data_IF_441589221020
#
_entry.id   IF_441589221020
#
_cell.length_a   1.000
_cell.length_b   1.000
_cell.length_c   1.000
_cell.angle_alpha   90.00
_cell.angle_beta   90.00
_cell.angle_gamma   90.00
#
_symmetry.space_group_name_H-M   'P 1'
#
loop_
_entity.id
_entity.type
_entity.pdbx_description
1 polymer ?
#
# COMPACT_ATOMS: atom_id res chain seq x y z
N UNK A 1 0.65 -14.11 50.87
CA UNK A 1 -1.01 -14.29 51.45
C UNK A 1 -1.39 -13.14 50.19
N UNK A 2 -2.30 -14.50 49.04
CA UNK A 2 -3.40 -15.16 48.75
C UNK A 2 -4.13 -14.16 48.86
N UNK A 3 -5.45 -13.95 48.09
CA UNK A 3 -5.95 -14.74 46.82
C UNK A 3 -6.24 -13.39 46.04
N UNK A 4 -6.37 -12.91 44.49
CA UNK A 4 -6.97 -13.92 43.95
C UNK A 4 -8.68 -13.37 43.63
N UNK A 5 -9.38 -13.36 43.34
CA UNK A 5 -9.57 -13.41 41.52
C UNK A 5 -10.64 -12.13 40.71
N UNK A 6 -10.73 -11.24 40.32
CA UNK A 6 -11.44 -12.29 38.75
C UNK A 6 -11.83 -10.80 37.84
N UNK A 7 -11.68 -11.45 36.59
CA UNK A 7 -11.66 -10.63 35.24
C UNK A 7 -12.79 -9.90 34.87
N UNK A 8 -13.31 -8.75 34.41
CA UNK A 8 -14.32 -8.86 33.05
C UNK A 8 -13.24 -7.91 32.01
N UNK A 9 -13.16 -8.28 31.07
CA UNK A 9 -13.12 -8.08 29.30
C UNK A 9 -14.13 -7.27 29.10
N UNK A 10 -14.45 -5.74 28.43
CA UNK A 10 -15.03 -5.49 27.50
C UNK A 10 -14.48 -4.50 27.02
N UNK A 11 -13.70 -4.51 25.77
CA UNK A 11 -13.52 -4.14 24.68
C UNK A 11 -14.06 -4.02 23.43
N UNK A 12 -14.71 -2.42 23.57
CA UNK A 12 -15.58 -2.71 22.19
C UNK A 12 -14.31 -2.71 21.05
N UNK A 13 -14.41 -3.19 20.04
CA UNK A 13 -13.98 -3.04 18.96
C UNK A 13 -14.77 -2.36 17.72
N UNK A 14 -14.97 -0.97 17.53
CA UNK A 14 -15.21 0.01 16.73
C UNK A 14 -14.85 -0.39 15.06
N UNK A 15 -15.35 -0.44 14.64
CA UNK A 15 -15.14 -0.80 12.98
C UNK A 15 -14.93 0.83 12.49
N UNK A 16 -13.38 1.09 12.02
CA UNK A 16 -13.28 1.61 11.17
C UNK A 16 -12.61 1.42 10.06
N UNK A 17 -14.01 1.67 8.89
CA UNK A 17 -13.81 0.85 7.42
C UNK A 17 -12.49 1.86 6.79
N UNK A 18 -11.26 1.33 7.05
CA UNK A 18 -10.20 1.89 6.43
C UNK A 18 -9.65 1.64 4.58
N UNK A 19 -10.35 2.32 4.01
CA UNK A 19 -10.03 2.16 2.80
C UNK A 19 -8.52 1.74 2.33
N UNK A 20 -8.34 0.68 2.15
CA UNK A 20 -6.85 0.43 1.24
C UNK A 20 -6.85 0.47 -0.07
N UNK A 21 -6.58 1.46 0.04
CA UNK A 21 -6.02 1.65 -1.87
C UNK A 21 -4.74 1.20 -2.43
N UNK A 22 -5.33 -0.21 -3.04
CA UNK A 22 -4.19 -0.82 -4.38
C UNK A 22 -4.42 -0.01 -5.29
N UNK A 23 -3.28 0.33 -5.62
CA UNK A 23 -3.40 0.47 -7.03
C UNK A 23 -3.13 -0.74 -7.30
N UNK A 24 -4.00 -1.28 -8.55
CA UNK A 24 -3.70 -1.58 -9.88
C UNK A 24 -5.13 -2.08 -10.03
N UNK A 25 -5.74 -2.13 -11.15
CA UNK A 25 -6.71 -2.55 -11.54
C UNK A 25 -6.93 -1.49 -12.93
N UNK A 26 -6.26 -2.18 -14.17
CA UNK A 26 -7.08 -1.55 -15.55
C UNK A 26 -5.91 -2.48 -16.09
N UNK A 27 -5.52 -3.29 -15.93
CA UNK A 27 -5.15 -4.19 -17.98
C UNK A 27 -5.90 -5.34 -18.31
N UNK A 28 -7.04 -5.50 -19.17
CA UNK A 28 -7.32 -6.68 -19.72
C UNK A 28 -6.65 -7.67 -19.73
N UNK A 29 -7.33 -8.59 -19.41
CA UNK A 29 -6.81 -9.98 -19.58
C UNK A 29 -6.93 -10.88 -21.02
N UNK A 30 -6.01 -11.20 -21.47
CA UNK A 30 -6.14 -12.98 -22.84
C UNK A 30 -4.51 -12.63 -23.03
N UNK A 31 -3.80 -13.77 -22.54
CA UNK A 31 -2.85 -14.83 -22.62
C UNK A 31 -2.68 -15.10 -21.64
N UNK A 32 -2.82 -16.46 -21.28
CA UNK A 32 -2.29 -17.61 -20.51
C UNK A 32 -0.66 -17.55 -20.98
N UNK A 33 0.65 -17.42 -20.04
CA UNK A 33 1.44 -18.08 -20.22
C UNK A 33 1.58 -19.28 -18.94
N UNK A 34 2.01 -20.10 -19.59
CA UNK A 34 1.98 -21.58 -19.05
C UNK A 34 2.89 -21.65 -17.93
N UNK A 35 2.12 -22.67 -16.65
CA UNK A 35 2.77 -22.67 -15.33
C UNK A 35 4.23 -23.22 -15.54
N UNK A 36 5.02 -21.76 -14.59
CA UNK A 36 6.32 -22.17 -14.06
C UNK A 36 6.08 -22.99 -13.12
N UNK A 37 6.24 -24.51 -12.86
CA UNK A 37 6.24 -25.43 -11.88
C UNK A 37 7.14 -24.92 -10.53
N UNK A 38 6.26 -24.51 -9.13
CA UNK A 38 7.05 -24.50 -8.27
C UNK A 38 7.43 -25.27 -7.81
N UNK A 39 8.54 -26.50 -8.04
CA UNK A 39 8.42 -27.49 -7.55
C UNK A 39 8.87 -27.85 -6.15
N UNK A 40 9.10 -26.84 -5.39
CA UNK A 40 9.43 -26.84 -3.67
C UNK A 40 8.66 -27.08 -2.86
N UNK A 41 6.97 -26.72 -3.33
CA UNK A 41 6.32 -26.60 -2.35
C UNK A 41 5.59 -28.05 -2.53
N UNK A 42 5.46 -29.21 -3.27
CA UNK A 42 5.28 -30.13 -3.85
C UNK A 42 6.08 -31.28 -3.02
N UNK A 43 7.18 -30.75 -2.59
CA UNK A 43 8.59 -31.65 -1.71
C UNK A 43 8.42 -31.60 -0.54
N UNK A 44 7.94 -30.70 -0.07
CA UNK A 44 7.44 -30.95 1.86
C UNK A 44 6.44 -31.46 1.85
N UNK A 45 5.40 -31.28 1.41
CA UNK A 45 3.79 -32.26 1.40
C UNK A 45 4.10 -33.65 0.76
N UNK A 46 4.96 -33.86 0.14
CA UNK A 46 5.51 -35.40 -0.65
C UNK A 46 6.70 -36.42 1.32
N UNK A 47 6.84 -35.93 2.03
CA UNK A 47 7.55 -36.09 3.30
C UNK A 47 6.58 -36.42 4.37
N UNK A 48 5.29 -36.62 3.96
CA UNK A 48 4.59 -36.89 5.28
C UNK A 48 3.76 -38.32 4.56
N UNK A 49 3.42 -39.46 6.05
CA UNK A 49 3.39 -40.42 5.60
C UNK A 49 2.25 -40.68 4.97
N UNK A 50 1.28 -39.63 5.40
CA UNK A 50 0.30 -39.31 4.90
C UNK A 50 -0.73 -37.66 5.55
N UNK A 51 -1.01 -37.64 3.58
CA UNK A 51 -1.98 -36.33 3.66
C UNK A 51 -2.87 -35.44 4.95
N UNK A 52 -2.62 -34.63 4.78
CA UNK A 52 -3.74 -33.97 6.05
C UNK A 52 -4.75 -34.47 5.65
N UNK A 53 -5.64 -34.44 4.80
CA UNK A 53 -7.27 -34.72 4.88
C UNK A 53 -7.19 -36.15 5.49
N UNK A 54 -6.12 -37.01 5.03
CA UNK A 54 -6.56 -38.46 5.83
C UNK A 54 -6.27 -38.73 6.86
N UNK A 55 -4.76 -37.65 7.82
CA UNK A 55 -4.85 -37.42 8.82
C UNK A 55 -6.25 -36.86 10.14
N UNK A 56 -7.30 -35.45 9.33
CA UNK A 56 -8.49 -35.68 9.87
C UNK A 56 -9.23 -36.38 9.61
N UNK A 57 -9.40 -37.41 8.81
CA UNK A 57 -9.89 -38.46 9.02
C UNK A 57 -9.79 -39.40 9.89
N UNK A 58 -8.86 -39.46 9.77
CA UNK A 58 -7.99 -40.48 10.81
C UNK A 58 -8.57 -40.43 12.56
N UNK A 59 -8.54 -39.10 12.68
CA UNK A 59 -8.52 -38.56 13.92
C UNK A 59 -10.41 -38.33 14.34
N UNK A 60 -11.08 -38.30 13.52
CA UNK A 60 -12.14 -38.39 13.25
C UNK A 60 -13.02 -39.47 13.66
N UNK A 61 -12.24 -40.26 12.77
CA UNK A 61 -12.78 -42.02 13.15
C UNK A 61 -12.09 -42.67 14.56
N UNK A 62 -10.95 -42.85 14.98
CA UNK A 62 -10.94 -42.55 16.58
C UNK A 62 -11.60 -42.04 17.62
N UNK A 63 -12.21 -40.53 17.03
CA UNK A 63 -13.18 -40.15 18.10
C UNK A 63 -14.35 -40.94 18.18
N UNK A 64 -14.91 -41.10 16.68
CA UNK A 64 -16.30 -41.94 16.51
C UNK A 64 -15.85 -43.22 17.27
N UNK A 65 -14.52 -43.66 16.98
CA UNK A 65 -14.58 -45.53 18.04
C UNK A 65 -14.77 -45.31 19.31
N UNK A 66 -14.27 -44.51 19.73
CA UNK A 66 -14.25 -44.02 21.13
C UNK A 66 -15.63 -43.53 21.78
N UNK A 67 -16.74 -43.09 21.26
CA UNK A 67 -18.28 -42.83 21.23
C UNK A 67 -18.79 -43.89 21.13
N UNK A 68 -18.77 -44.59 20.24
CA UNK A 68 -19.40 -46.53 19.89
C UNK A 68 -19.13 -46.76 20.85
N UNK A 69 -18.02 -46.93 21.17
CA UNK A 69 -17.64 -48.16 22.57
C UNK A 69 -18.09 -47.51 24.05
N UNK A 70 -18.53 -46.22 23.69
CA UNK A 70 -18.62 -45.73 25.29
C UNK A 70 -20.12 -46.35 25.57
N UNK A 71 -20.94 -46.49 24.54
CA UNK A 71 -22.11 -47.21 23.96
C UNK A 71 -22.94 -48.42 24.67
N UNK A 72 -21.59 -49.49 24.17
CA UNK A 72 -22.16 -50.33 24.83
C UNK A 72 -21.33 -50.84 25.97
N UNK A 73 -22.08 -51.01 26.73
CA UNK A 73 -22.20 -52.50 28.29
C UNK A 73 -21.38 -51.63 29.47
N UNK A 74 -21.88 -51.95 30.85
CA UNK A 74 -21.74 -52.41 32.03
C UNK A 74 -20.76 -53.67 32.00
N UNK A 75 -19.50 -53.55 33.19
CA UNK A 75 -18.90 -54.23 34.13
C UNK A 75 -17.67 -54.06 33.30
N UNK A 76 -17.12 -54.14 34.30
CA UNK A 76 -15.49 -54.25 34.67
C UNK A 76 -14.49 -55.28 33.91
N UNK A 77 -13.62 -55.18 32.98
CA UNK A 77 -12.57 -55.33 32.59
C UNK A 77 -11.81 -54.77 32.22
N UNK A 78 -10.31 -54.48 32.56
CA UNK A 78 -9.28 -54.26 32.14
C UNK A 78 -8.87 -53.39 30.73
N UNK A 79 -9.03 -51.83 30.99
CA UNK A 79 -8.75 -50.72 29.24
C UNK A 79 -7.10 -50.43 29.20
N UNK A 80 -6.29 -51.48 28.78
CA UNK A 80 -4.57 -50.84 28.83
C UNK A 80 -4.46 -51.02 27.04
N UNK A 81 -5.14 -51.37 26.06
CA UNK A 81 -4.45 -51.33 24.81
C UNK A 81 -5.11 -50.07 23.42
N UNK A 82 -6.35 -49.47 24.31
CA UNK A 82 -7.06 -48.40 23.35
C UNK A 82 -6.18 -47.17 23.95
N UNK A 83 -6.32 -47.04 24.97
CA UNK A 83 -5.00 -45.33 25.58
C UNK A 83 -4.10 -45.78 25.15
N UNK A 84 -3.31 -46.86 25.26
CA UNK A 84 -1.67 -46.83 25.06
C UNK A 84 -1.78 -46.90 23.13
N UNK A 85 -2.57 -46.80 22.34
CA UNK A 85 -2.41 -46.71 21.31
C UNK A 85 -2.90 -45.34 20.76
N UNK A 86 -3.81 -44.22 21.64
CA UNK A 86 -4.28 -43.07 21.26
C UNK A 86 -2.62 -42.19 22.14
N UNK A 87 -2.37 -42.74 22.87
CA UNK A 87 -0.92 -42.06 23.30
C UNK A 87 0.22 -42.15 22.73
N UNK A 88 0.39 -43.63 21.43
CA UNK A 88 1.37 -43.70 20.83
C UNK A 88 1.11 -42.79 19.88
N UNK A 89 -0.15 -42.71 19.34
CA UNK A 89 -0.71 -41.58 17.99
C UNK A 89 -0.47 -39.98 18.05
N UNK A 90 -0.69 -39.90 19.11
CA UNK A 90 -0.50 -38.42 20.13
C UNK A 90 1.26 -37.89 19.95
N UNK A 91 1.82 -39.18 20.42
CA UNK A 91 3.51 -38.39 20.40
C UNK A 91 3.56 -38.94 19.30
N UNK A 92 3.70 -39.71 17.98
CA UNK A 92 4.11 -39.68 16.42
C UNK A 92 3.57 -38.55 16.21
N UNK A 93 2.13 -37.68 16.17
CA UNK A 93 1.48 -36.92 15.84
C UNK A 93 3.12 -35.45 16.22
N UNK A 94 2.93 -35.67 17.81
CA UNK A 94 4.41 -34.23 18.10
C UNK A 94 5.23 -34.38 17.52
N UNK A 95 5.80 -35.66 17.44
CA UNK A 95 7.24 -35.84 16.74
C UNK A 95 7.06 -35.37 15.47
N UNK A 96 5.72 -35.75 14.42
CA UNK A 96 5.71 -34.95 13.29
C UNK A 96 5.74 -33.43 12.71
N UNK A 97 4.78 -33.22 13.75
CA UNK A 97 4.37 -31.55 13.90
C UNK A 97 5.79 -30.98 14.84
N UNK A 98 6.99 -31.44 15.71
CA UNK A 98 7.68 -30.63 15.92
C UNK A 98 9.15 -31.16 14.53
N UNK A 99 8.78 -32.14 13.81
CA UNK A 99 9.49 -32.34 12.82
C UNK A 99 9.72 -31.09 11.55
N UNK A 100 8.31 -31.03 11.57
CA UNK A 100 8.13 -29.91 10.29
C UNK A 100 8.29 -28.58 10.87
N UNK A 101 7.91 -28.06 12.27
CA UNK A 101 8.37 -26.95 13.21
C UNK A 101 9.88 -27.18 12.74
N UNK A 102 10.48 -28.15 13.02
CA UNK A 102 12.14 -27.73 13.03
C UNK A 102 12.59 -27.19 11.00
N UNK A 103 12.03 -27.61 10.28
CA UNK A 103 12.13 -27.42 8.79
C UNK A 103 11.07 -26.23 8.06
N UNK A 104 10.73 -25.33 8.89
CA UNK A 104 9.78 -24.40 8.81
C UNK A 104 11.43 -23.41 9.21
N UNK A 105 11.88 -22.90 8.21
CA UNK A 105 12.94 -21.90 8.31
C UNK A 105 12.08 -20.13 8.77
N UNK A 106 12.70 -19.44 9.63
CA UNK A 106 11.75 -19.11 10.51
C UNK A 106 11.68 -17.57 9.17
N UNK A 107 10.93 -16.45 9.65
CA UNK A 107 11.35 -15.19 8.26
C UNK A 107 12.47 -15.05 8.98
N UNK A 108 12.83 -14.84 9.87
CA UNK A 108 13.93 -13.93 10.51
C UNK A 108 15.25 -15.04 9.83
N UNK A 109 15.63 -15.85 10.37
CA UNK A 109 16.66 -16.90 9.45
C UNK A 109 16.47 -16.58 7.93
N UNK A 110 15.56 -16.55 7.15
CA UNK A 110 15.14 -16.21 6.00
C UNK A 110 15.77 -14.96 5.74
N UNK A 111 15.27 -13.64 6.22
CA UNK A 111 16.12 -12.20 6.26
C UNK A 111 17.45 -12.75 6.64
N UNK A 112 18.17 -13.12 7.55
CA UNK A 112 19.35 -13.11 7.59
C UNK A 112 20.13 -13.35 6.69
N UNK A 113 19.56 -15.21 5.69
CA UNK A 113 19.94 -15.36 4.60
C UNK A 113 20.26 -14.61 3.67
N UNK A 114 18.55 -13.79 3.49
CA UNK A 114 19.16 -12.55 2.09
C UNK A 114 20.12 -10.82 1.90
N UNK A 115 19.96 -11.01 3.75
CA UNK A 115 21.54 -9.82 3.97
C UNK A 115 22.72 -10.25 4.01
N UNK A 116 22.73 -11.80 3.84
CA UNK A 116 24.43 -12.42 3.82
C UNK A 116 24.39 -11.96 2.04
N UNK A 117 23.42 -13.08 1.40
CA UNK A 117 23.85 -13.18 -0.39
C UNK A 117 23.14 -11.33 -0.80
N UNK A 118 23.10 -10.49 -0.17
CA UNK A 118 23.11 -9.37 -0.51
C UNK A 118 24.64 -8.53 -0.44
N UNK A 119 25.51 -8.69 0.51
CA UNK A 119 26.60 -8.52 0.65
C UNK A 119 27.52 -8.38 -0.45
N UNK A 120 27.76 -9.85 -1.29
CA UNK A 120 28.52 -10.13 -1.91
C UNK A 120 28.07 -9.14 -2.96
N UNK A 121 27.11 -8.74 -4.23
CA UNK A 121 26.49 -7.84 -4.80
C UNK A 121 27.26 -6.21 -4.19
N UNK A 122 26.89 -6.08 -2.85
CA UNK A 122 26.66 -4.91 -2.86
C UNK A 122 28.09 -3.37 -3.57
N UNK A 123 29.06 -3.95 -3.59
CA UNK A 123 30.02 -3.33 -4.47
C UNK A 123 30.07 -3.40 -6.02
N UNK A 124 29.55 -4.50 -6.18
CA UNK A 124 28.92 -4.40 -8.32
C UNK A 124 27.80 -3.48 -8.52
N UNK A 125 27.04 -3.40 -7.75
CA UNK A 125 25.68 -2.76 -7.81
C UNK A 125 25.67 -1.04 -7.81
N UNK A 126 26.86 -0.62 -6.98
CA UNK A 126 27.63 0.78 -6.77
C UNK A 126 28.37 1.15 -7.54
N UNK A 127 28.92 0.40 -8.13
CA UNK A 127 30.02 0.67 -9.44
C UNK A 127 29.78 0.49 -10.40
N UNK A 128 28.18 -0.20 -10.81
CA UNK A 128 27.59 -0.79 -11.52
C UNK A 128 28.12 -1.55 -12.64
N UNK A 129 29.11 -2.58 -12.19
CA UNK A 129 30.01 -3.60 -13.23
C UNK A 129 29.14 -5.00 -12.60
N UNK A 130 27.87 -4.68 -12.53
CA UNK A 130 26.93 -6.29 -12.28
C UNK A 130 26.82 -6.65 -13.22
N UNK A 131 26.80 -8.16 -13.62
CA UNK A 131 26.81 -8.95 -15.09
C UNK A 131 24.80 -9.02 -14.93
N UNK A 132 24.54 -9.64 -16.36
CA UNK A 132 23.11 -9.72 -16.19
C UNK A 132 22.30 -10.91 -15.40
N UNK A 133 23.10 -11.84 -15.17
CA UNK A 133 23.06 -13.05 -13.64
C UNK A 133 22.81 -12.80 -12.39
N UNK A 134 23.92 -11.68 -12.17
CA UNK A 134 24.24 -11.42 -11.10
C UNK A 134 22.75 -9.90 -10.42
N UNK A 135 22.64 -9.04 -11.87
CA UNK A 135 21.29 -8.49 -11.79
C UNK A 135 20.31 -9.01 -11.33
N UNK A 136 19.53 -10.55 -12.36
CA UNK A 136 18.74 -11.40 -11.69
C UNK A 136 18.85 -12.09 -10.15
N UNK A 137 19.97 -12.35 -9.79
CA UNK A 137 19.98 -12.55 -8.47
C UNK A 137 19.79 -11.68 -7.46
N UNK A 138 20.08 -10.23 -7.67
CA UNK A 138 19.71 -9.23 -6.56
C UNK A 138 18.37 -8.88 -6.94
N UNK A 139 17.72 -9.28 -8.12
CA UNK A 139 16.07 -8.87 -8.22
C UNK A 139 15.46 -9.84 -7.39
N UNK A 140 16.09 -11.01 -7.67
CA UNK A 140 15.12 -11.87 -6.62
C UNK A 140 15.14 -12.23 -5.10
N UNK A 141 16.46 -11.61 -4.58
CA UNK A 141 16.89 -11.02 -3.11
C UNK A 141 15.55 -10.28 -2.94
N UNK A 142 15.55 -9.34 -3.81
CA UNK A 142 14.75 -7.80 -3.45
C UNK A 142 13.50 -8.29 -3.53
N UNK A 143 13.06 -8.94 -4.42
CA UNK A 143 11.53 -9.44 -4.15
C UNK A 143 11.20 -10.26 -3.05
N UNK A 144 12.13 -11.04 -2.91
CA UNK A 144 11.91 -11.82 -1.61
C UNK A 144 11.93 -11.17 -0.24
N UNK A 145 12.67 -10.21 -0.13
CA UNK A 145 12.83 -9.61 0.96
C UNK A 145 11.37 -8.60 0.87
N UNK A 146 11.13 -8.19 -0.24
CA UNK A 146 9.88 -7.53 -0.38
C UNK A 146 8.24 -7.94 0.27
N UNK A 147 8.46 -9.63 -0.08
CA UNK A 147 7.42 -10.22 0.56
C UNK A 147 7.11 -10.03 1.58
N UNK A 148 8.28 -10.56 2.38
CA UNK A 148 8.19 -10.57 3.75
C UNK A 148 8.07 -9.36 4.76
N UNK A 149 8.61 -8.38 3.73
CA UNK A 149 8.70 -7.06 4.44
C UNK A 149 6.99 -6.53 4.42
N UNK A 150 6.22 -7.21 4.01
CA UNK A 150 4.46 -6.99 4.29
C UNK A 150 4.03 -7.47 5.76
N UNK A 151 4.64 -8.31 6.08
CA UNK A 151 4.55 -8.23 7.58
C UNK A 151 5.40 -7.37 8.84
N UNK A 152 4.15 -6.77 9.30
CA UNK A 152 4.92 -5.61 10.17
C UNK A 152 6.62 -6.22 11.02
N UNK A 153 6.05 -6.77 11.89
CA UNK A 153 7.42 -7.58 12.03
C UNK A 153 8.34 -7.93 11.79
N UNK A 154 8.44 -8.10 10.57
CA UNK A 154 9.40 -8.24 9.41
C UNK A 154 9.72 -7.39 9.29
N UNK A 155 9.36 -6.17 8.82
CA UNK A 155 9.82 -4.85 8.46
C UNK A 155 10.78 -4.32 9.60
N UNK A 156 9.80 -4.65 10.68
CA UNK A 156 10.80 -3.94 12.02
C UNK A 156 12.25 -4.96 11.86
N UNK A 157 11.91 -6.15 11.76
CA UNK A 157 13.59 -6.65 12.10
C UNK A 157 15.02 -6.82 11.09
N UNK A 158 13.95 -6.26 9.60
CA UNK A 158 15.11 -6.10 8.42
C UNK A 158 15.05 -4.51 8.95
N UNK A 159 14.38 -3.36 9.47
CA UNK A 159 14.71 -1.97 9.88
C UNK A 159 16.09 -1.81 11.13
N UNK A 160 15.66 -2.82 11.77
CA UNK A 160 17.29 -3.22 13.37
C UNK A 160 17.93 -3.50 12.79
N UNK A 161 17.98 -4.57 11.40
CA UNK A 161 19.52 -5.31 11.38
C UNK A 161 19.70 -4.19 10.21
N UNK A 162 19.81 -2.53 9.92
CA UNK A 162 19.92 -1.82 9.11
C UNK A 162 19.99 -1.70 7.46
N UNK A 163 18.69 -2.87 7.15
CA UNK A 163 18.36 -2.96 6.08
C UNK A 163 18.20 -1.83 5.36
N UNK A 164 17.22 -0.87 5.47
CA UNK A 164 17.32 0.66 5.31
C UNK A 164 18.88 0.66 4.77
N UNK A 165 19.92 0.85 5.28
CA UNK A 165 20.99 1.60 5.05
C UNK A 165 21.99 0.36 4.36
N UNK A 166 21.88 -0.66 4.55
CA UNK A 166 22.59 -1.95 4.07
C UNK A 166 22.46 -3.00 2.61
N UNK A 167 20.87 -2.24 2.14
CA UNK A 167 20.74 -2.91 1.10
C UNK A 167 20.01 -1.87 0.30
N UNK A 168 18.88 -1.07 0.68
CA UNK A 168 18.49 -0.09 -0.14
C UNK A 168 19.35 1.21 -0.38
N UNK A 169 20.16 1.74 0.36
CA UNK A 169 20.70 3.04 -0.10
C UNK A 169 21.88 2.40 -1.06
N UNK A 170 22.48 1.15 -0.75
CA UNK A 170 23.50 0.72 -1.97
C UNK A 170 22.60 0.72 -3.56
N UNK A 171 21.45 0.13 -3.48
CA UNK A 171 20.43 -0.23 -4.85
C UNK A 171 20.12 1.57 -5.27
N UNK A 172 19.69 2.30 -4.41
CA UNK A 172 19.25 3.83 -4.33
C UNK A 172 20.68 4.31 -5.48
N UNK A 173 22.00 4.20 -4.92
CA UNK A 173 23.61 5.09 -5.24
C UNK A 173 23.75 3.97 -6.49
N UNK A 174 23.05 2.93 -6.78
CA UNK A 174 23.77 2.14 -8.14
C UNK A 174 23.00 2.88 -9.64
N UNK A 175 23.40 2.23 -10.83
CA UNK A 175 23.18 2.93 -11.80
C UNK A 175 22.28 1.94 -12.60
N UNK A 176 21.66 0.60 -12.27
CA UNK A 176 20.78 0.13 -12.82
C UNK A 176 19.73 -0.02 -12.23
N UNK A 177 18.49 0.88 -13.26
CA UNK A 177 16.96 1.22 -13.04
C UNK A 177 15.76 -0.04 -12.22
N UNK A 178 16.52 -1.10 -13.05
CA UNK A 178 15.56 -2.19 -12.38
C UNK A 178 15.83 -2.31 -11.12
N UNK A 179 16.98 -2.17 -10.37
CA UNK A 179 17.64 -2.67 -8.85
C UNK A 179 16.81 -1.58 -8.06
N UNK A 180 17.39 -0.42 -8.79
CA UNK A 180 16.53 0.81 -8.13
C UNK A 180 15.05 0.91 -7.59
N UNK A 181 14.36 0.54 -9.01
CA UNK A 181 12.58 0.31 -8.90
C UNK A 181 12.42 -0.61 -7.98
N UNK A 182 12.88 -1.60 -7.53
CA UNK A 182 12.72 -2.53 -6.91
C UNK A 182 13.34 -2.42 -5.25
N UNK A 183 14.31 -1.80 -5.32
CA UNK A 183 14.63 -0.95 -3.74
C UNK A 183 13.62 0.00 -3.36
N UNK A 184 13.21 0.58 -4.17
CA UNK A 184 12.12 1.73 -3.60
C UNK A 184 10.67 0.81 -3.21
N UNK A 185 10.36 -0.04 -3.99
CA UNK A 185 9.27 -1.11 -3.21
C UNK A 185 9.40 -1.70 -2.40
N UNK A 186 10.28 -2.05 -1.89
CA UNK A 186 10.71 -2.64 -0.65
C UNK A 186 10.97 -1.81 0.32
N UNK A 187 11.22 -0.49 -0.27
CA UNK A 187 11.53 0.52 0.97
C UNK A 187 9.68 0.77 1.37
N UNK A 188 8.64 1.26 0.53
CA UNK A 188 7.58 1.49 0.55
C UNK A 188 7.22 0.20 0.88
N UNK A 189 7.27 -1.05 1.11
CA UNK A 189 6.75 -2.18 1.87
C UNK A 189 7.06 -2.07 3.05
N UNK A 190 8.46 -2.07 3.30
CA UNK A 190 9.05 -1.92 4.52
C UNK A 190 8.58 -1.04 5.48
N UNK A 191 8.08 0.80 5.15
CA UNK A 191 7.54 1.31 5.55
C UNK A 191 6.08 1.73 5.85
N UNK A 192 5.19 1.17 4.77
CA UNK A 192 3.90 1.18 5.11
C UNK A 192 3.20 0.90 5.94
N UNK A 193 1.89 2.26 6.67
CA UNK A 193 1.64 2.12 8.05
C UNK A 193 2.74 0.95 9.27
N UNK A 194 4.25 1.65 9.16
CA UNK A 194 4.95 1.36 10.26
C UNK A 194 5.81 2.12 10.78
N UNK A 195 5.21 3.04 11.86
CA UNK A 195 5.84 4.30 12.46
C UNK A 195 7.53 4.16 12.81
N UNK A 196 8.06 3.30 13.26
CA UNK A 196 9.60 2.87 13.59
C UNK A 196 9.60 2.62 12.38
N UNK A 197 9.77 1.82 11.42
CA UNK A 197 10.55 1.71 9.86
C UNK A 197 10.56 3.39 9.71
N UNK A 198 9.41 4.18 9.35
CA UNK A 198 9.16 5.36 8.94
C UNK A 198 10.45 6.41 10.00
N UNK A 199 10.04 6.05 11.40
CA UNK A 199 11.08 7.15 11.70
C UNK A 199 12.81 6.63 11.50
N UNK A 200 13.29 5.35 11.22
CA UNK A 200 14.60 4.98 10.93
C UNK A 200 14.78 5.38 9.24
N UNK A 201 13.76 5.13 8.74
CA UNK A 201 14.15 5.80 7.00
C UNK A 201 14.29 7.12 7.13
N UNK A 202 13.19 8.23 8.01
CA UNK A 202 13.86 9.80 8.62
C UNK A 202 15.05 10.14 8.91
N UNK A 203 15.38 9.42 10.25
CA UNK A 203 17.01 9.29 10.69
C UNK A 203 18.10 8.83 9.46
N UNK A 204 17.68 8.55 8.43
CA UNK A 204 18.60 8.10 7.38
C UNK A 204 18.67 8.69 6.26
N UNK A 205 17.91 9.88 5.82
CA UNK A 205 17.51 10.86 4.68
C UNK A 205 16.90 10.19 4.20
N UNK A 206 16.02 9.11 4.14
CA UNK A 206 15.70 8.40 3.36
C UNK A 206 14.83 9.55 2.02
N UNK A 207 14.10 9.97 2.76
CA UNK A 207 13.05 11.26 1.94
C UNK A 207 13.94 12.03 1.24
N UNK A 208 15.36 12.72 1.59
CA UNK A 208 16.43 13.23 0.64
C UNK A 208 16.80 12.46 -0.41
N UNK A 209 16.89 11.05 -0.47
CA UNK A 209 17.83 9.85 -0.93
C UNK A 209 16.22 9.80 -2.25
N UNK A 210 15.25 9.93 -1.58
CA UNK A 210 13.94 9.67 -2.45
C UNK A 210 13.84 10.54 -3.60
N UNK A 211 13.50 11.32 -3.16
CA UNK A 211 13.61 13.06 -3.43
C UNK A 211 14.64 13.11 -4.82
N UNK A 212 15.99 12.99 -4.08
CA UNK A 212 17.15 12.78 -5.06
C UNK A 212 17.18 11.70 -6.36
N UNK A 213 16.38 10.65 -6.50
CA UNK A 213 16.03 9.91 -7.66
C UNK A 213 15.02 10.33 -8.22
N UNK A 214 14.19 10.90 -7.27
CA UNK A 214 12.63 11.12 -8.03
C UNK A 214 12.84 12.12 -9.39
N UNK A 215 13.81 13.19 -8.77
CA UNK A 215 14.46 14.20 -9.24
C UNK A 215 15.35 14.20 -10.48
N UNK A 216 16.03 13.21 -10.73
CA UNK A 216 17.18 12.82 -11.27
C UNK A 216 16.91 11.82 -12.26
N UNK A 217 16.08 10.58 -12.23
CA UNK A 217 15.71 9.56 -13.02
C UNK A 217 14.50 10.21 -13.82
N UNK A 218 14.73 9.83 -15.34
CA UNK A 218 13.57 9.90 -16.08
C UNK A 218 12.70 8.99 -16.36
N UNK A 219 13.17 7.42 -16.03
CA UNK A 219 12.12 6.25 -16.01
C UNK A 219 10.43 6.33 -15.12
N UNK A 220 9.89 6.08 -15.97
CA UNK A 220 8.34 6.18 -15.81
C UNK A 220 8.50 5.03 -14.27
N UNK A 221 8.92 3.92 -14.71
CA UNK A 221 8.60 2.82 -13.40
C UNK A 221 9.12 3.27 -12.57
N UNK A 222 10.75 3.58 -12.19
CA UNK A 222 11.50 4.69 -11.35
C UNK A 222 10.67 5.59 -10.54
N UNK A 223 10.21 6.81 -11.42
CA UNK A 223 9.39 7.79 -10.64
C UNK A 223 7.91 7.57 -10.09
N UNK A 224 7.56 6.34 -10.69
CA UNK A 224 6.40 5.52 -9.93
C UNK A 224 6.47 4.65 -8.22
N UNK A 225 8.13 4.03 -8.63
CA UNK A 225 8.22 3.82 -7.15
C UNK A 225 8.81 4.72 -5.96
N UNK A 226 9.31 6.04 -6.97
CA UNK A 226 9.15 6.87 -5.85
C UNK A 226 8.21 7.36 -5.11
N UNK A 227 7.22 7.58 -5.78
CA UNK A 227 6.08 8.09 -5.07
C UNK A 227 5.31 7.16 -4.28
N UNK A 228 5.59 6.02 -4.90
CA UNK A 228 5.06 5.01 -3.54
C UNK A 228 6.05 4.99 -2.64
N UNK A 229 7.14 4.58 -2.48
CA UNK A 229 7.64 4.56 -1.30
C UNK A 229 7.83 6.64 -0.52
N UNK A 230 7.90 7.18 -1.30
CA UNK A 230 7.51 8.74 -0.03
C UNK A 230 5.96 8.54 0.26
N UNK A 231 4.88 8.26 -0.43
CA UNK A 231 3.73 8.28 0.09
C UNK A 231 3.71 7.45 1.09
N UNK A 232 4.29 5.86 1.26
CA UNK A 232 4.77 5.19 2.65
C UNK A 232 5.26 5.66 3.78
N UNK A 233 6.31 6.65 3.56
CA UNK A 233 7.13 7.29 4.48
C UNK A 233 6.20 8.21 5.20
N UNK A 234 5.59 8.99 4.62
CA UNK A 234 4.92 10.13 4.67
C UNK A 234 4.09 10.49 5.28
N UNK A 235 2.94 9.19 5.19
CA UNK A 235 1.59 9.37 5.35
C UNK A 235 1.45 9.16 7.06
N UNK A 236 0.50 9.46 7.73
CA UNK A 236 0.78 9.45 9.02
C UNK A 236 1.54 9.39 9.81
N UNK A 237 2.73 10.55 9.58
CA UNK A 237 3.61 10.76 10.18
C UNK A 237 4.44 12.13 9.94
N UNK A 238 4.05 13.18 10.55
CA UNK A 238 3.79 14.59 10.46
C UNK A 238 5.78 14.94 10.06
N UNK A 239 6.82 14.57 11.21
CA UNK A 239 7.91 14.56 10.92
C UNK A 239 8.58 14.00 9.69
N UNK A 240 8.09 13.10 8.86
CA UNK A 240 8.39 13.23 7.68
C UNK A 240 7.56 13.74 6.82
N UNK A 241 6.48 14.26 6.60
CA UNK A 241 5.73 15.34 5.84
C UNK A 241 6.69 17.19 6.05
N UNK A 242 6.88 17.31 7.21
CA UNK A 242 7.78 18.50 7.42
C UNK A 242 9.49 18.03 6.40
N UNK A 243 10.11 17.52 7.23
CA UNK A 243 11.39 16.48 5.95
C UNK A 243 10.50 16.62 4.43
N UNK A 244 9.74 16.33 4.24
CA UNK A 244 9.66 16.20 2.91
C UNK A 244 9.23 17.83 2.11
N UNK A 245 8.66 18.36 2.90
CA UNK A 245 8.19 19.83 2.41
C UNK A 245 9.76 20.65 2.31
N UNK A 246 10.62 20.49 3.25
CA UNK A 246 11.80 20.92 4.10
C UNK A 246 12.60 21.08 2.60
N UNK A 247 12.77 19.52 2.31
CA UNK A 247 13.50 19.09 1.16
C UNK A 247 13.28 19.42 -0.09
N UNK A 248 12.14 20.67 -0.38
CA UNK A 248 11.59 20.99 -1.56
C UNK A 248 10.54 19.97 -2.26
N UNK A 249 9.42 18.95 -1.34
CA UNK A 249 9.23 17.73 -2.09
C UNK A 249 7.82 18.08 -3.10
N UNK A 250 7.37 19.79 -2.51
CA UNK A 250 6.08 20.21 -2.99
C UNK A 250 6.49 21.20 -4.62
N UNK A 251 8.00 21.49 -4.60
CA UNK A 251 8.15 21.86 -5.78
C UNK A 251 8.17 20.69 -6.61
N UNK A 252 8.67 19.74 -6.07
CA UNK A 252 8.93 18.29 -7.00
C UNK A 252 7.54 18.29 -7.78
N UNK A 253 6.98 18.06 -6.84
CA UNK A 253 5.50 17.64 -7.37
C UNK A 253 4.74 18.79 -8.16
N UNK A 254 5.22 19.76 -8.15
CA UNK A 254 4.80 20.86 -8.87
C UNK A 254 5.34 20.46 -10.50
N UNK A 255 6.59 20.24 -10.59
CA UNK A 255 7.34 20.00 -11.26
C UNK A 255 6.11 18.84 -12.45
N UNK A 256 5.92 17.70 -11.75
CA UNK A 256 5.42 16.73 -12.38
C UNK A 256 3.96 16.98 -12.79
N UNK A 257 3.51 17.71 -11.93
CA UNK A 257 1.61 18.03 -12.45
C UNK A 257 1.91 18.73 -13.46
N UNK A 258 2.97 19.48 -13.88
CA UNK A 258 3.17 20.64 -14.84
C UNK A 258 3.42 19.82 -16.11
N UNK A 259 4.81 18.80 -16.26
CA UNK A 259 4.44 18.05 -17.61
C UNK A 259 5.02 16.75 -17.62
N UNK A 260 4.68 16.19 -16.56
CA UNK A 260 5.24 14.31 -16.49
C UNK A 260 3.33 13.53 -17.18
N UNK A 261 3.82 12.46 -17.25
CA UNK A 261 3.18 11.64 -17.92
C UNK A 261 1.90 11.40 -16.86
N UNK A 262 0.15 11.25 -17.39
CA UNK A 262 -0.95 11.39 -16.98
C UNK A 262 -1.09 10.54 -15.24
N UNK A 263 -0.17 9.23 -15.64
CA UNK A 263 -0.08 8.41 -13.92
C UNK A 263 0.50 8.41 -13.52
N UNK A 264 1.81 9.44 -13.59
CA UNK A 264 2.72 10.20 -12.59
C UNK A 264 1.91 11.19 -11.64
N UNK A 265 1.31 12.01 -12.66
CA UNK A 265 0.86 13.04 -12.33
C UNK A 265 -0.67 12.86 -11.36
N UNK A 266 -1.61 11.61 -11.56
CA UNK A 266 -2.12 11.16 -10.90
C UNK A 266 -2.07 10.64 -9.16
N UNK A 267 -0.15 9.92 -9.72
CA UNK A 267 -0.39 9.57 -8.08
C UNK A 267 0.54 10.78 -6.99
N UNK A 268 1.15 11.62 -7.87
CA UNK A 268 0.98 12.97 -7.57
C UNK A 268 0.13 13.85 -6.63
N UNK A 269 -1.21 13.64 -7.11
CA UNK A 269 -2.18 13.95 -6.80
C UNK A 269 -2.68 13.19 -5.74
N UNK A 270 -2.99 12.52 -6.09
CA UNK A 270 -3.20 11.19 -4.72
C UNK A 270 -2.72 11.40 -3.31
N UNK A 271 -1.62 11.74 -3.56
CA UNK A 271 -0.68 11.63 -2.15
C UNK A 271 -0.91 12.76 -1.81
N UNK A 272 -1.59 14.17 -2.48
CA UNK A 272 -2.12 15.37 -1.72
C UNK A 272 -3.34 15.31 -1.39
N UNK A 273 -3.97 14.33 -1.88
CA UNK A 273 -5.33 14.22 -1.83
C UNK A 273 -5.57 13.65 0.25
N UNK A 274 -4.39 11.96 0.09
CA UNK A 274 -4.68 11.51 0.80
C UNK A 274 -3.76 12.30 2.30
N UNK A 275 -2.84 13.03 2.11
CA UNK A 275 -2.69 14.01 2.83
C UNK A 275 -3.24 15.16 4.05
N UNK A 276 -4.46 15.67 2.54
CA UNK A 276 -5.41 16.45 3.21
C UNK A 276 -6.36 15.68 3.71
N UNK A 277 -6.27 14.76 3.39
CA UNK A 277 -7.73 13.71 3.94
C UNK A 277 -7.21 13.25 5.37
N UNK A 278 -6.01 13.08 5.41
CA UNK A 278 -5.63 13.12 7.08
C UNK A 278 -5.60 13.50 7.83
N UNK A 279 -5.39 14.91 7.34
CA UNK A 279 -5.73 16.15 8.07
C UNK A 279 -7.03 16.33 8.94
N UNK A 280 -7.75 16.96 7.87
CA UNK A 280 -9.50 16.65 8.41
C UNK A 280 -9.98 15.39 8.65
N UNK A 281 -9.78 14.42 9.18
CA UNK A 281 -10.36 13.33 9.60
C UNK A 281 -9.44 13.44 11.00
N UNK A 282 -8.76 14.14 11.57
CA UNK A 282 -7.89 14.98 13.22
C UNK A 282 -9.15 15.57 13.87
N UNK A 283 -10.41 15.99 12.75
CA UNK A 283 -11.78 16.40 13.61
C UNK A 283 -12.81 15.34 14.08
N UNK A 284 -12.20 14.16 13.32
CA UNK A 284 -13.20 13.01 14.21
C UNK A 284 -12.67 11.92 15.31
N UNK A 285 -11.19 12.42 15.59
CA UNK A 285 -11.34 11.77 16.61
C UNK A 285 -11.31 12.63 18.02
N UNK A 286 -12.08 11.62 18.55
CA UNK A 286 -13.35 11.58 19.97
C UNK A 286 -12.87 12.24 21.10
N UNK A 287 -11.50 11.72 21.50
CA UNK A 287 -10.57 12.31 22.84
C UNK A 287 -9.51 13.58 22.43
N UNK A 288 -10.37 14.70 22.69
CA UNK A 288 -10.16 15.77 22.99
C UNK A 288 -8.13 16.29 23.19
N UNK A 289 -7.60 15.62 24.16
CA UNK A 289 -6.14 16.00 24.42
C UNK A 289 -5.41 15.46 23.02
N UNK A 290 -5.84 13.91 22.93
CA UNK A 290 -5.43 13.33 21.61
C UNK A 290 -5.18 14.13 20.30
N UNK A 291 -6.80 14.47 20.20
CA UNK A 291 -6.95 15.39 18.58
C UNK A 291 -5.96 16.86 18.99
N UNK A 292 -5.93 17.45 20.18
CA UNK A 292 -5.23 18.74 20.32
C UNK A 292 -3.41 18.31 19.97
N UNK A 293 -3.31 17.28 20.85
CA UNK A 293 -2.02 16.97 20.50
C UNK A 293 -1.74 16.29 19.00
N UNK A 294 -2.66 15.75 17.96
CA UNK A 294 -2.00 15.26 17.11
C UNK A 294 -2.25 16.85 16.25
N UNK A 295 -3.08 17.35 16.28
CA UNK A 295 -3.08 18.91 15.61
C UNK A 295 -1.98 19.81 15.54
N UNK A 296 -1.41 19.52 16.71
CA UNK A 296 0.10 20.21 17.12
C UNK A 296 0.89 19.48 16.00
N UNK A 297 1.17 18.23 16.10
CA UNK A 297 2.17 17.49 15.20
C UNK A 297 1.83 17.94 14.02
N UNK A 298 0.50 18.06 13.20
CA UNK A 298 0.51 18.54 12.01
C UNK A 298 0.76 19.68 11.35
N UNK A 299 0.63 20.67 12.75
CA UNK A 299 0.77 22.11 12.39
C UNK A 299 2.39 22.80 11.77
N UNK A 300 3.18 21.99 12.66
CA UNK A 300 4.78 21.86 12.29
C UNK A 300 4.81 21.83 10.54
N UNK A 301 4.15 21.54 9.87
CA UNK A 301 4.22 21.28 8.25
C UNK A 301 3.67 22.36 7.50
N UNK A 302 3.05 23.56 7.93
CA UNK A 302 2.77 24.97 7.74
C UNK A 302 1.62 24.33 6.35
N UNK A 303 1.19 22.97 6.32
CA UNK A 303 0.73 22.48 4.46
C UNK A 303 -0.36 23.12 4.10
N UNK A 304 -1.30 23.66 4.22
CA UNK A 304 -1.95 24.15 3.34
C UNK A 304 -1.27 25.70 2.97
N UNK A 305 -0.73 26.32 3.82
CA UNK A 305 -0.15 27.41 3.28
C UNK A 305 1.08 27.24 2.25
N UNK A 306 1.98 26.22 1.98
CA UNK A 306 2.87 25.44 1.63
C UNK A 306 2.13 25.25 -0.10
N UNK A 307 0.76 24.65 0.20
CA UNK A 307 -0.07 24.33 -1.12
C UNK A 307 -0.33 25.58 -1.88
N UNK A 308 -0.46 26.51 -0.94
CA UNK A 308 -1.12 27.72 -1.57
C UNK A 308 0.11 28.52 -2.21
N UNK A 309 1.37 28.49 -1.50
CA UNK A 309 2.50 28.77 -1.93
C UNK A 309 3.39 28.29 -3.00
N UNK A 310 2.96 27.46 -2.96
CA UNK A 310 3.67 26.38 -4.27
C UNK A 310 2.56 25.83 -5.71
N UNK A 311 1.79 27.24 -6.02
CA UNK A 311 0.46 27.09 -6.79
C UNK A 311 -0.01 26.22 -7.18
N UNK A 312 -0.52 25.26 -6.14
CA UNK A 312 -0.98 24.04 -6.47
C UNK A 312 -2.71 23.91 -6.70
N UNK A 313 -2.90 24.63 -6.05
CA UNK A 313 -4.49 25.14 -6.73
C UNK A 313 -4.62 25.24 -8.65
N UNK A 314 -3.71 26.28 -8.94
CA UNK A 314 -3.63 26.64 -9.91
C UNK A 314 -2.86 25.55 -11.14
N UNK A 315 -1.83 24.42 -10.46
CA UNK A 315 -1.94 23.49 -11.34
C UNK A 315 -2.91 22.24 -11.55
N UNK A 316 -3.79 22.01 -10.39
CA UNK A 316 -4.82 21.32 -10.87
C UNK A 316 -5.62 21.89 -11.59
N UNK A 317 -6.14 23.19 -11.84
CA UNK A 317 -6.87 23.90 -12.68
C UNK A 317 -6.36 23.95 -13.88
N UNK A 318 -5.42 23.99 -14.18
CA UNK A 318 -5.05 24.03 -15.02
C UNK A 318 -4.52 22.73 -16.23
N UNK A 319 -4.70 21.62 -14.92
CA UNK A 319 -4.50 19.92 -15.62
C UNK A 319 -6.11 19.55 -15.70
N UNK A 320 -6.91 20.40 -15.06
CA UNK A 320 -8.24 19.90 -15.47
C UNK A 320 -8.84 20.92 -16.99
N UNK A 321 -8.29 21.74 -17.16
CA UNK A 321 -8.13 22.35 -18.67
C UNK A 321 -7.94 21.97 -19.01
N UNK A 322 -6.42 20.83 -19.60
CA UNK A 322 -5.99 20.02 -19.82
C UNK A 322 -6.61 19.12 -20.80
N UNK A 323 -7.01 18.35 -19.56
CA UNK A 323 -8.04 17.09 -19.65
C UNK A 323 -9.25 17.54 -20.33
N UNK A 324 -9.51 18.55 -20.36
CA UNK A 324 -10.91 19.04 -21.29
C UNK A 324 -10.48 19.06 -22.79
N UNK A 325 -9.38 20.26 -22.95
CA UNK A 325 -9.12 20.33 -24.11
C UNK A 325 -8.98 18.85 -25.16
N UNK A 326 -7.86 17.83 -24.53
CA UNK A 326 -7.52 16.89 -25.36
C UNK A 326 -8.58 16.17 -25.58
N UNK A 327 -9.96 15.92 -25.03
CA UNK A 327 -11.30 15.55 -24.59
C UNK A 327 -11.67 16.49 -26.09
N UNK A 328 -12.05 16.72 -26.48
CA UNK A 328 -12.34 17.70 -27.67
C UNK A 328 -11.31 17.76 -28.98
N UNK A 329 -9.98 17.46 -28.68
CA UNK A 329 -9.41 17.29 -29.59
C UNK A 329 -9.25 15.68 -29.97
N UNK A 330 -10.35 15.00 -29.66
CA UNK A 330 -10.25 13.33 -30.42
C UNK A 330 -9.30 12.89 -29.48
N UNK A 331 -8.40 12.93 -28.66
CA UNK A 331 -7.20 12.23 -28.18
C UNK A 331 -7.37 11.40 -27.08
N UNK A 332 -8.64 11.37 -26.49
CA UNK A 332 -9.20 10.58 -25.36
C UNK A 332 -9.23 9.25 -25.28
N UNK A 333 -8.44 8.96 -24.33
CA UNK A 333 -8.61 7.30 -23.97
C UNK A 333 -9.03 7.15 -22.78
N UNK A 334 -8.91 5.72 -21.99
CA UNK A 334 -9.61 5.40 -20.92
C UNK A 334 -8.69 5.88 -20.18
N UNK A 335 -7.45 6.28 -19.86
CA UNK A 335 -6.96 6.82 -18.88
C UNK A 335 -7.13 7.61 -18.89
N UNK A 336 -7.94 8.77 -19.52
CA UNK A 336 -8.31 10.19 -19.73
C UNK A 336 -9.34 10.26 -18.80
N UNK A 337 -10.21 9.33 -18.56
CA UNK A 337 -11.69 9.11 -17.67
C UNK A 337 -10.89 8.65 -16.17
N UNK A 338 -10.05 7.79 -15.96
CA UNK A 338 -9.31 8.06 -14.27
C UNK A 338 -8.94 9.17 -14.15
N UNK A 339 -7.73 9.61 -15.19
CA UNK A 339 -7.47 11.37 -14.88
C UNK A 339 -8.09 11.95 -14.69
N UNK A 340 -9.43 12.45 -15.05
CA UNK A 340 -10.70 13.26 -14.60
C UNK A 340 -11.13 13.11 -13.79
N UNK A 341 -11.26 11.63 -13.17
CA UNK A 341 -12.27 11.74 -11.94
C UNK A 341 -11.05 11.35 -10.72
N UNK A 342 -9.48 11.61 -11.38
CA UNK A 342 -8.61 11.60 -9.95
C UNK A 342 -8.57 13.65 -9.63
N UNK A 343 -8.24 13.74 -11.28
CA UNK A 343 -7.88 15.56 -11.24
C UNK A 343 -9.78 16.39 -10.41
N UNK A 344 -10.77 15.75 -10.44
CA UNK A 344 -11.80 16.17 -9.97
C UNK A 344 -12.15 16.13 -8.59
N UNK A 345 -11.54 14.51 -8.07
CA UNK A 345 -11.56 14.60 -6.82
C UNK A 345 -10.69 15.37 -5.61
N UNK A 346 -9.38 15.65 -6.63
CA UNK A 346 -8.34 16.34 -5.76
C UNK A 346 -9.27 17.62 -5.94
N UNK A 347 -9.70 18.41 -6.55
CA UNK A 347 -10.09 19.96 -6.87
C UNK A 347 -11.17 19.67 -5.84
N UNK A 348 -12.07 18.54 -5.45
CA UNK A 348 -13.12 18.58 -4.40
C UNK A 348 -12.39 18.70 -3.03
N UNK A 349 -11.24 17.95 -2.70
CA UNK A 349 -10.49 17.46 -1.40
C UNK A 349 -9.97 18.99 -1.28
N UNK A 350 -9.38 19.73 -2.00
CA UNK A 350 -8.72 20.32 -1.57
C UNK A 350 -9.22 22.17 -1.88
N UNK A 351 -10.47 21.92 -1.44
CA UNK A 351 -11.62 22.63 -2.23
C UNK A 351 -11.47 24.14 -0.89
N UNK A 352 -11.69 23.43 0.29
CA UNK A 352 -11.48 24.44 1.57
C UNK A 352 -9.82 25.16 1.64
N UNK A 353 -9.02 24.47 1.08
CA UNK A 353 -8.03 25.58 0.67
C UNK A 353 -7.73 26.01 -0.39
N UNK A 354 -8.20 25.91 -1.28
CA UNK A 354 -7.95 26.53 -2.77
C UNK A 354 -9.06 27.34 -2.78
N UNK A 355 -10.55 27.56 -2.36
CA UNK A 355 -11.56 28.23 -2.77
C UNK A 355 -11.36 29.41 -3.21
N UNK A 356 -10.24 30.42 -2.70
CA UNK A 356 -9.88 31.68 -3.66
C UNK A 356 -9.60 31.86 -4.57
N UNK A 357 -8.33 30.67 -4.61
CA UNK A 357 -7.68 30.26 -5.92
C UNK A 357 -8.74 30.01 -7.18
N UNK A 358 -9.37 29.19 -7.02
CA UNK A 358 -10.36 28.18 -8.44
C UNK A 358 -11.67 29.89 -8.42
N UNK A 359 -11.97 30.55 -7.24
CA UNK A 359 -12.74 31.43 -7.79
C UNK A 359 -12.45 32.74 -8.60
N UNK A 360 -10.59 33.09 -8.36
CA UNK A 360 -10.18 33.78 -9.29
C UNK A 360 -10.02 33.38 -11.07
N UNK A 361 -10.26 31.74 -11.02
CA UNK A 361 -10.39 31.39 -12.65
C UNK A 361 -11.64 30.76 -12.83
N UNK A 362 -12.85 31.55 -12.04
CA UNK A 362 -13.88 30.71 -11.87
C UNK A 362 -14.63 30.95 -14.07
N UNK A 363 -14.57 32.20 -14.49
CA UNK A 363 -14.44 32.07 -15.90
C UNK A 363 -13.48 31.21 -16.57
N UNK A 364 -12.69 30.70 -16.59
CA UNK A 364 -12.50 29.85 -17.45
C UNK A 364 -12.24 28.67 -17.31
N UNK A 365 -12.59 28.04 -15.38
CA UNK A 365 -13.00 26.78 -15.16
C UNK A 365 -14.84 26.33 -15.41
N UNK A 366 -15.15 27.40 -15.10
CA UNK A 366 -16.61 26.84 -14.96
C UNK A 366 -17.43 26.20 -16.24
N UNK A 367 -17.01 27.47 -17.67
CA UNK A 367 -17.02 26.58 -18.73
C UNK A 367 -16.45 24.90 -19.35
N UNK A 368 -15.50 25.11 -18.78
CA UNK A 368 -14.70 23.90 -18.83
C UNK A 368 -15.27 22.41 -18.38
N UNK A 369 -15.88 22.88 -17.34
CA UNK A 369 -16.92 21.96 -16.17
C UNK A 369 -18.58 21.42 -16.57
N UNK A 370 -19.06 22.86 -17.36
CA UNK A 370 -20.50 22.60 -17.78
C UNK A 370 -20.31 21.97 -18.82
N UNK A 371 -19.52 22.00 -19.86
CA UNK A 371 -19.17 21.26 -21.52
C UNK A 371 -18.99 19.81 -21.01
N UNK A 372 -18.26 19.37 -20.08
CA UNK A 372 -17.91 18.24 -19.69
C UNK A 372 -18.86 17.55 -18.82
N UNK A 373 -19.80 17.92 -18.41
CA UNK A 373 -21.50 17.67 -18.17
C UNK A 373 -22.11 17.62 -18.84
N UNK A 374 -22.21 18.28 -19.74
CA UNK A 374 -22.74 18.46 -21.28
C UNK A 374 -22.93 17.03 -21.93
N UNK A 375 -21.72 16.83 -22.02
CA UNK A 375 -20.89 15.96 -22.82
C UNK A 375 -21.24 14.01 -22.81
N UNK A 376 -20.61 14.29 -21.22
CA UNK A 376 -21.30 12.40 -20.96
C UNK A 376 -22.59 12.46 -20.24
N UNK A 377 -23.39 13.99 -20.18
CA UNK A 377 -25.09 13.86 -20.62
C UNK A 377 -25.49 13.23 -21.71
N UNK A 378 -25.04 13.92 -22.70
CA UNK A 378 -25.67 13.64 -24.33
C UNK A 378 -24.42 12.49 -24.86
N UNK A 379 -24.13 11.01 -24.76
CA UNK A 379 -23.47 10.06 -25.21
C UNK A 379 -24.20 10.00 -26.72
N UNK A 380 -23.27 9.97 -27.67
CA UNK A 380 -23.59 10.12 -29.22
C UNK A 380 -23.80 8.17 -29.44
N UNK A 381 -23.47 7.49 -28.62
CA UNK A 381 -23.31 5.92 -28.92
C UNK A 381 -24.07 5.70 -27.83
N UNK A 382 -24.67 4.10 -28.16
CA UNK A 382 -25.47 3.15 -27.24
C UNK A 382 -24.18 2.40 -26.07
N UNK A 383 -24.73 2.66 -25.13
CA UNK A 383 -23.31 1.92 -23.97
C UNK A 383 -24.21 0.78 -23.33
N UNK A 384 -23.33 0.07 -22.86
CA UNK A 384 -23.53 -1.28 -22.20
C UNK A 384 -23.90 -0.53 -21.07
N UNK A 385 -24.44 -1.74 -20.07
CA UNK A 385 -25.02 -1.20 -18.35
C UNK A 385 -23.85 -1.22 -17.73
N UNK A 386 -22.62 -1.83 -18.16
CA UNK A 386 -21.52 -1.39 -16.99
C UNK A 386 -21.24 0.14 -17.25
N UNK A 387 -20.63 0.08 -18.52
CA UNK A 387 -20.40 2.02 -18.94
C UNK A 387 -21.21 2.83 -18.88
N UNK A 388 -22.59 2.40 -18.65
CA UNK A 388 -23.43 3.32 -18.50
C UNK A 388 -23.75 4.07 -17.08
N UNK A 389 -22.83 3.10 -16.36
CA UNK A 389 -22.98 3.30 -14.35
C UNK A 389 -21.57 3.95 -14.53
N UNK A 390 -20.58 3.63 -14.87
CA UNK A 390 -19.23 4.64 -14.90
C UNK A 390 -19.63 5.48 -15.20
N UNK A 391 -20.18 5.99 -16.48
CA UNK A 391 -20.47 6.74 -16.90
C UNK A 391 -21.41 8.27 -15.79
N UNK A 392 -22.60 7.23 -15.11
CA UNK A 392 -23.38 7.83 -13.96
C UNK A 392 -22.16 8.28 -12.97
N UNK A 393 -21.83 7.95 -12.59
CA UNK A 393 -20.58 7.95 -11.52
C UNK A 393 -19.66 9.26 -12.27
N UNK A 394 -19.35 8.90 -13.13
CA UNK A 394 -18.49 10.05 -13.55
C UNK A 394 -19.47 11.24 -13.49
N UNK A 395 -20.15 11.38 -13.92
CA UNK A 395 -21.38 12.69 -14.47
C UNK A 395 -21.40 13.36 -12.34
N UNK A 396 -21.96 12.21 -12.03
CA UNK A 396 -22.34 12.55 -10.15
C UNK A 396 -21.22 13.23 -9.30
N UNK A 397 -19.52 12.18 -10.18
CA UNK A 397 -18.58 13.85 -9.61
C UNK A 397 -18.53 15.19 -10.19
N UNK A 398 -18.16 15.04 -11.19
CA UNK A 398 -18.39 16.58 -12.02
C UNK A 398 -19.23 17.76 -11.55
N UNK A 399 -20.65 17.15 -11.00
CA UNK A 399 -21.88 17.98 -10.57
C UNK A 399 -21.04 18.49 -9.53
N UNK A 400 -20.84 17.11 -8.16
CA UNK A 400 -20.28 17.19 -7.29
C UNK A 400 -19.35 18.65 -7.02
N UNK A 401 -18.49 18.32 -8.02
CA UNK A 401 -16.96 19.36 -8.21
C UNK A 401 -18.05 20.77 -8.36
N UNK A 402 -18.69 20.90 -9.32
CA UNK A 402 -19.18 21.94 -9.45
C UNK A 402 -19.64 23.12 -8.51
N UNK A 403 -20.78 22.09 -7.78
CA UNK A 403 -21.20 22.54 -6.65
C UNK A 403 -20.09 23.09 -5.22
N UNK A 404 -19.54 22.06 -5.10
CA UNK A 404 -18.10 22.05 -4.58
C UNK A 404 -17.16 23.39 -4.73
N UNK A 405 -17.22 24.32 -5.72
CA UNK A 405 -16.08 24.79 -6.12
C UNK A 405 -17.13 26.63 -6.09
N UNK A 406 -18.04 26.71 -6.91
CA UNK A 406 -18.93 27.55 -7.46
C UNK A 406 -20.26 28.17 -6.53
N UNK A 407 -20.50 26.71 -5.37
CA UNK A 407 -22.12 26.90 -4.97
C UNK A 407 -21.54 27.46 -3.86
N UNK A 408 -22.10 28.47 -3.08
CA UNK A 408 -21.94 28.92 -1.69
C UNK A 408 -22.67 27.49 -1.28
N UNK A 409 -21.96 27.38 0.33
CA UNK A 409 -22.85 26.91 1.35
C UNK A 409 -24.49 27.40 1.58
N UNK A 410 -25.52 26.95 1.22
CA UNK A 410 -26.27 27.73 1.56
C UNK A 410 -26.46 27.64 2.99
N UNK A 411 -26.12 28.66 3.55
CA UNK A 411 -26.38 28.84 4.99
C UNK A 411 -27.79 28.68 5.67
N UNK A 412 -28.15 27.38 5.81
CA UNK A 412 -29.20 27.39 6.48
C UNK A 412 -29.54 28.58 7.79
N UNK A 413 -29.87 29.53 8.00
CA UNK A 413 -29.94 30.68 8.34
C UNK A 413 -31.29 29.96 9.84
#
# INVERSE_FOLDING_TARGET
MDDTEEDDENTNRSNSKSLTLHPDKSVLENEEPESVKIKKVSESLNSLKFPIDELKARLKKLKQDEAAEVSNMNNGETRPKTEKRFKRFYETLKEELNALKVNVTSDSELLKRFFQKFQSYKSSITTGTLTSIEIEEVLDILNNLEYLLHQIDNAKIFSDMDGLTKIISPCLNGTNNEIKSEALRLLGAAAQSNPKVQAKALENDFIQKVLHVLSTNNKIEVKSRCLFALSALIRQFPAAQKAWIDHGGLQLLGKILYDDQLHIQMKAMKLINDLTIERRNLEEIHDAEQRQQRMREYAITDFELKLLRHDYCKLLSNLMVKCFKEKLTGQFSIENNDFLEVVSDSMITISPICKTEFKNIELLLLPVINNLLHFYQNPNIKLTVDETDVLKSLILLIERLKETIFEAPHDEL
#
